data_IF_554756406111
#
_entry.id   IF_554756406111
#
_cell.length_a   1.000
_cell.length_b   1.000
_cell.length_c   1.000
_cell.angle_alpha   90.00
_cell.angle_beta   90.00
_cell.angle_gamma   90.00
#
_symmetry.space_group_name_H-M   'P 1'
#
loop_
_entity.id
_entity.type
_entity.pdbx_description
1 polymer ?
#
# COMPACT_ATOMS: atom_id res chain seq x y z
N UNK A 1 -52.82 55.13 -53.98
CA UNK A 1 -51.68 54.90 -53.49
C UNK A 1 -51.69 53.30 -52.63
N UNK A 2 -51.62 52.77 -53.94
CA UNK A 2 -51.39 51.19 -53.62
C UNK A 2 -50.25 50.86 -54.04
N UNK A 3 -49.60 51.33 -54.56
CA UNK A 3 -48.32 50.54 -55.11
C UNK A 3 -46.89 50.33 -54.05
N UNK A 4 -47.26 51.04 -53.00
CA UNK A 4 -45.76 51.50 -52.14
C UNK A 4 -46.58 50.63 -50.85
N UNK A 5 -48.00 50.36 -50.49
CA UNK A 5 -48.19 49.54 -49.55
C UNK A 5 -48.28 48.26 -50.38
N UNK A 6 -48.35 47.90 -51.48
CA UNK A 6 -47.81 46.60 -52.23
C UNK A 6 -46.36 46.03 -52.04
N UNK A 7 -45.99 46.80 -52.49
CA UNK A 7 -44.04 47.02 -52.34
C UNK A 7 -43.63 46.58 -50.72
N UNK A 8 -44.47 47.46 -49.15
CA UNK A 8 -44.21 47.29 -47.91
C UNK A 8 -44.94 45.65 -47.80
N UNK A 9 -46.16 45.03 -47.93
CA UNK A 9 -46.06 44.13 -48.06
C UNK A 9 -45.82 42.36 -48.52
N UNK A 10 -45.28 43.04 -50.34
CA UNK A 10 -44.12 42.48 -50.41
C UNK A 10 -42.74 41.75 -49.93
N UNK A 11 -42.28 42.97 -49.51
CA UNK A 11 -41.12 43.24 -48.21
C UNK A 11 -41.19 42.79 -46.90
N UNK A 12 -42.23 42.68 -46.63
CA UNK A 12 -43.01 41.82 -44.97
C UNK A 12 -42.98 40.41 -44.99
N UNK A 13 -43.61 39.74 -46.19
CA UNK A 13 -43.46 38.52 -46.66
C UNK A 13 -42.35 37.88 -47.06
N UNK A 14 -41.28 38.79 -47.39
CA UNK A 14 -40.09 37.98 -47.75
C UNK A 14 -39.54 37.97 -46.66
N UNK A 15 -39.35 38.69 -45.64
CA UNK A 15 -38.44 38.95 -44.42
C UNK A 15 -38.97 38.06 -43.58
N UNK A 16 -40.48 37.51 -43.28
CA UNK A 16 -40.79 36.73 -42.45
C UNK A 16 -40.61 35.05 -43.32
N UNK A 17 -40.32 34.86 -44.78
CA UNK A 17 -39.96 33.55 -45.32
C UNK A 17 -38.48 33.29 -45.07
N UNK A 18 -37.40 33.91 -44.11
CA UNK A 18 -36.27 33.81 -44.16
C UNK A 18 -36.70 32.07 -42.97
N UNK A 19 -36.15 31.29 -44.07
CA UNK A 19 -35.65 30.27 -42.27
C UNK A 19 -35.37 30.78 -41.87
N UNK A 20 -35.49 30.95 -39.98
CA UNK A 20 -34.84 30.40 -39.24
C UNK A 20 -34.27 29.32 -38.70
N UNK A 21 -33.52 28.59 -39.75
CA UNK A 21 -33.12 27.17 -39.26
C UNK A 21 -31.74 27.71 -38.38
N UNK A 22 -31.98 27.39 -37.17
CA UNK A 22 -30.88 27.09 -36.13
C UNK A 22 -30.42 25.98 -36.91
N UNK A 23 -29.26 25.88 -37.84
CA UNK A 23 -28.34 24.78 -37.98
C UNK A 23 -27.80 24.19 -36.99
N UNK A 24 -28.74 23.10 -36.11
CA UNK A 24 -28.57 22.30 -35.80
C UNK A 24 -27.74 21.60 -36.15
N UNK A 25 -26.33 21.40 -35.72
CA UNK A 25 -24.64 21.24 -36.65
C UNK A 25 -25.53 19.61 -36.46
N UNK A 26 -26.25 18.95 -36.84
CA UNK A 26 -26.59 17.60 -36.93
C UNK A 26 -24.79 17.22 -37.96
N UNK A 27 -23.21 16.95 -37.71
CA UNK A 27 -22.38 16.51 -37.74
C UNK A 27 -23.13 15.55 -38.71
N UNK A 28 -23.24 16.27 -40.12
CA UNK A 28 -23.05 14.92 -41.10
C UNK A 28 -21.72 14.31 -41.60
N UNK A 29 -21.36 13.73 -40.28
CA UNK A 29 -20.29 12.86 -40.21
C UNK A 29 -20.53 11.87 -41.35
N UNK A 30 -20.49 12.37 -42.52
CA UNK A 30 -20.25 11.54 -43.60
C UNK A 30 -18.79 10.49 -43.21
N UNK A 31 -19.44 9.14 -43.03
CA UNK A 31 -18.20 7.86 -42.94
C UNK A 31 -17.55 7.83 -44.20
N UNK A 32 -16.39 8.67 -44.26
CA UNK A 32 -15.28 7.93 -45.22
C UNK A 32 -14.39 7.84 -43.87
N UNK A 33 -14.11 6.64 -44.14
CA UNK A 33 -12.89 5.85 -43.71
C UNK A 33 -11.65 6.05 -43.83
N UNK A 34 -10.98 7.09 -43.85
CA UNK A 34 -9.98 8.06 -44.12
C UNK A 34 -9.15 7.82 -42.44
N UNK A 35 -8.24 7.12 -42.41
CA UNK A 35 -7.81 6.72 -41.10
C UNK A 35 -7.42 8.38 -40.37
N UNK A 36 -8.46 7.93 -39.44
CA UNK A 36 -8.43 9.84 -39.10
C UNK A 36 -7.31 9.94 -38.04
N UNK A 37 -5.83 9.73 -37.99
CA UNK A 37 -5.09 10.02 -37.27
C UNK A 37 -5.26 11.45 -36.07
N UNK A 38 -5.75 11.23 -34.78
CA UNK A 38 -5.80 12.16 -34.05
C UNK A 38 -4.22 12.80 -34.08
N UNK A 39 -4.37 14.73 -33.95
CA UNK A 39 -3.19 15.23 -33.93
C UNK A 39 -2.68 14.97 -32.74
N UNK A 40 -1.04 15.13 -32.08
CA UNK A 40 -0.49 15.33 -31.11
C UNK A 40 -0.86 16.60 -30.33
N UNK A 41 -1.68 17.45 -30.61
CA UNK A 41 -2.17 18.60 -29.83
C UNK A 41 -3.05 18.17 -28.89
N UNK A 42 -3.98 17.50 -30.33
CA UNK A 42 -5.46 16.93 -29.58
C UNK A 42 -5.80 15.65 -28.95
N UNK A 43 -4.42 14.77 -29.01
CA UNK A 43 -4.00 13.91 -28.37
C UNK A 43 -3.91 14.56 -26.55
N UNK A 44 -2.79 15.70 -26.49
CA UNK A 44 -2.26 15.84 -25.82
C UNK A 44 -3.58 17.00 -24.52
N UNK A 45 -4.02 17.90 -25.18
CA UNK A 45 -4.78 18.58 -24.64
C UNK A 45 -6.24 17.66 -24.09
N UNK A 46 -6.53 17.23 -24.88
CA UNK A 46 -7.74 16.00 -24.40
C UNK A 46 -6.84 15.06 -23.08
N UNK A 47 -5.89 14.95 -22.96
CA UNK A 47 -5.58 13.84 -22.36
C UNK A 47 -5.22 14.59 -21.07
N UNK A 48 -4.56 15.59 -21.22
CA UNK A 48 -3.94 16.61 -19.67
C UNK A 48 -4.73 16.51 -18.23
N UNK A 49 -4.33 16.60 -17.09
CA UNK A 49 -5.06 16.83 -15.91
C UNK A 49 -6.10 17.56 -15.61
N UNK A 50 -7.43 17.29 -15.79
CA UNK A 50 -8.28 18.08 -15.63
C UNK A 50 -9.72 17.33 -15.02
N UNK A 51 -10.59 18.45 -14.61
CA UNK A 51 -12.28 17.75 -14.12
C UNK A 51 -12.86 17.26 -15.63
N UNK A 52 -13.26 15.48 -15.15
CA UNK A 52 -13.29 15.16 -16.21
C UNK A 52 -14.62 14.02 -15.86
N UNK A 53 -15.66 13.98 -16.72
CA UNK A 53 -17.43 13.04 -16.00
C UNK A 53 -16.57 11.85 -16.30
N UNK A 54 -16.57 11.40 -14.73
CA UNK A 54 -16.70 9.69 -13.89
C UNK A 54 -17.63 9.39 -13.77
N UNK A 55 -17.84 7.63 -13.90
CA UNK A 55 -19.05 6.91 -13.43
C UNK A 55 -18.62 6.66 -12.12
N UNK A 56 -18.87 7.21 -11.20
CA UNK A 56 -18.87 6.68 -9.72
C UNK A 56 -20.12 5.31 -9.19
N UNK A 57 -19.43 4.53 -8.96
CA UNK A 57 -20.23 3.63 -8.48
C UNK A 57 -20.38 3.58 -6.95
N UNK A 58 -22.38 3.96 -6.47
CA UNK A 58 -22.69 4.07 -5.46
C UNK A 58 -22.18 3.40 -4.14
N UNK A 59 -21.82 2.05 -4.25
CA UNK A 59 -21.84 1.09 -3.89
C UNK A 59 -20.43 1.28 -3.01
N UNK A 60 -19.87 2.38 -3.87
CA UNK A 60 -18.24 2.00 -3.36
C UNK A 60 -17.83 3.06 -2.22
N UNK A 61 -18.52 4.23 -2.73
CA UNK A 61 -18.89 5.70 -1.93
C UNK A 61 -19.76 5.38 -0.73
N UNK A 62 -20.68 4.18 -0.88
CA UNK A 62 -21.58 4.30 0.62
C UNK A 62 -21.93 2.54 0.90
N UNK A 63 -21.17 2.45 1.32
CA UNK A 63 -20.69 0.33 1.56
C UNK A 63 -21.35 0.45 2.83
N UNK A 64 -21.97 1.03 3.71
CA UNK A 64 -22.82 1.16 5.03
C UNK A 64 -24.18 0.17 4.89
N UNK A 65 -24.61 0.37 3.72
CA UNK A 65 -25.96 0.02 3.38
C UNK A 65 -26.04 -1.14 2.73
N UNK A 66 -25.42 -2.33 3.37
CA UNK A 66 -25.45 -3.57 2.85
C UNK A 66 -27.10 -4.02 2.47
N UNK A 67 -28.15 -3.72 2.69
CA UNK A 67 -29.53 -4.36 2.40
C UNK A 67 -30.54 -3.32 1.38
N UNK A 68 -29.75 -2.44 0.81
CA UNK A 68 -30.50 -1.57 -0.36
C UNK A 68 -29.55 -2.09 -1.62
N UNK A 69 -30.32 -1.81 -2.83
CA UNK A 69 -29.66 -1.74 -4.02
C UNK A 69 -30.30 0.02 -4.75
N UNK A 70 -28.90 0.41 -5.27
CA UNK A 70 -29.20 1.80 -5.84
C UNK A 70 -29.85 1.52 -7.29
N UNK A 71 -30.79 2.58 -7.84
CA UNK A 71 -31.24 2.60 -9.07
C UNK A 71 -30.97 4.29 -9.72
N UNK A 72 -30.07 4.51 -10.29
CA UNK A 72 -28.93 3.62 -10.78
C UNK A 72 -27.94 3.56 -9.74
N UNK A 73 -26.66 2.16 -10.25
CA UNK A 73 -25.89 1.93 -9.51
C UNK A 73 -24.87 2.82 -9.71
N UNK A 74 -24.93 3.35 -10.34
CA UNK A 74 -23.46 4.35 -11.00
C UNK A 74 -24.37 5.55 -11.14
N UNK A 75 -23.27 6.99 -10.76
CA UNK A 75 -24.22 8.21 -10.69
C UNK A 75 -22.79 9.34 -11.98
N UNK A 76 -23.28 9.94 -12.62
CA UNK A 76 -21.63 10.83 -13.34
C UNK A 76 -21.83 12.11 -12.50
N UNK A 77 -20.08 11.93 -11.95
CA UNK A 77 -19.77 13.02 -10.95
C UNK A 77 -18.39 13.23 -11.89
N UNK A 78 -18.01 14.79 -11.86
CA UNK A 78 -17.34 15.19 -12.28
C UNK A 78 -15.44 14.76 -10.98
N UNK A 79 -15.01 13.92 -11.68
CA UNK A 79 -13.38 13.11 -10.84
C UNK A 79 -12.05 14.16 -11.64
N UNK A 80 -10.91 14.56 -11.24
CA UNK A 80 -10.00 14.53 -11.72
C UNK A 80 -9.36 13.52 -12.41
N UNK A 81 -9.27 13.51 -13.40
CA UNK A 81 -8.30 12.46 -14.32
C UNK A 81 -7.24 12.99 -15.50
N UNK A 82 -7.02 12.36 -16.52
CA UNK A 82 -5.57 12.41 -17.19
C UNK A 82 -4.61 12.10 -16.90
N UNK A 83 -3.74 12.47 -17.48
CA UNK A 83 -2.17 12.24 -17.38
C UNK A 83 -1.17 13.87 -17.06
N UNK A 84 -0.50 13.69 -16.38
CA UNK A 84 1.14 14.95 -15.90
C UNK A 84 2.09 13.94 -16.63
N UNK A 85 2.88 15.27 -17.52
CA UNK A 85 4.20 14.68 -18.17
C UNK A 85 4.73 13.88 -17.62
N UNK A 86 5.21 13.60 -16.43
CA UNK A 86 6.18 13.33 -15.24
C UNK A 86 5.49 12.03 -14.38
N UNK A 87 5.72 11.26 -14.86
CA UNK A 87 5.79 10.24 -14.08
C UNK A 87 5.06 10.19 -12.24
N UNK A 88 6.18 11.00 -11.64
CA UNK A 88 6.48 10.97 -10.63
C UNK A 88 5.26 12.23 -9.73
N UNK A 89 4.44 13.11 -11.08
CA UNK A 89 3.32 13.08 -10.41
C UNK A 89 2.67 12.76 -10.61
N UNK A 90 1.31 13.77 -9.55
CA UNK A 90 -0.65 12.51 -9.72
C UNK A 90 -1.33 13.83 -9.68
N UNK A 91 -2.52 13.85 -10.77
CA UNK A 91 -3.31 14.54 -10.88
C UNK A 91 -3.96 14.66 -10.22
N UNK A 92 -4.37 15.84 -8.90
CA UNK A 92 -5.24 15.63 -7.74
C UNK A 92 -6.11 17.16 -8.03
N UNK A 93 -7.47 16.92 -7.20
CA UNK A 93 -7.95 17.61 -6.75
C UNK A 93 -7.79 19.26 -5.98
N UNK A 94 -7.34 20.25 -6.93
CA UNK A 94 -7.59 21.10 -5.77
C UNK A 94 -8.37 22.52 -5.23
N UNK A 95 -9.71 21.94 -5.67
CA UNK A 95 -10.68 22.62 -5.23
C UNK A 95 -12.10 21.75 -5.68
N UNK A 96 -12.74 21.37 -4.30
CA UNK A 96 -13.88 20.41 -4.26
C UNK A 96 -15.21 20.70 -3.73
N UNK A 97 -16.18 20.39 -4.24
CA UNK A 97 -17.60 21.01 -3.67
C UNK A 97 -18.72 19.42 -3.55
N UNK A 98 -19.46 19.69 -2.92
CA UNK A 98 -20.27 18.16 -2.77
C UNK A 98 -21.64 18.89 -3.63
N UNK A 99 -22.20 17.98 -4.22
CA UNK A 99 -23.31 18.06 -5.27
C UNK A 99 -24.37 16.79 -4.85
N UNK A 100 -25.92 16.88 -4.13
CA UNK A 100 -26.47 16.01 -4.32
C UNK A 100 -27.74 15.31 -5.15
N UNK A 101 -27.18 14.46 -5.41
CA UNK A 101 -28.16 13.84 -6.39
C UNK A 101 -29.10 12.70 -5.61
N UNK A 102 -30.50 12.79 -6.38
CA UNK A 102 -31.71 11.83 -5.81
C UNK A 102 -31.67 10.43 -7.16
N UNK A 103 -31.75 9.13 -5.91
CA UNK A 103 -31.07 7.67 -6.26
C UNK A 103 -32.45 6.87 -5.92
N UNK A 104 -33.29 5.76 -6.41
CA UNK A 104 -33.89 5.00 -5.78
C UNK A 104 -33.47 4.22 -4.74
N UNK A 105 -33.80 4.28 -3.94
CA UNK A 105 -32.97 2.72 -2.92
C UNK A 105 -33.78 1.65 -2.84
N UNK A 106 -33.85 0.87 -2.66
CA UNK A 106 -34.47 -0.24 -3.19
C UNK A 106 -34.38 -1.09 -1.96
N UNK A 107 -35.15 -1.93 -1.39
CA UNK A 107 -35.06 -2.86 -0.32
C UNK A 107 -35.28 -4.00 -0.76
N UNK A 108 -35.82 -5.59 -0.54
CA UNK A 108 -36.10 -6.13 -1.27
C UNK A 108 -36.90 -6.41 0.07
N UNK A 109 -38.50 -6.30 -0.47
CA UNK A 109 -39.63 -6.87 0.03
C UNK A 109 -40.47 -5.85 1.03
N UNK A 110 -40.30 -4.76 0.98
CA UNK A 110 -40.17 -3.82 1.82
C UNK A 110 -41.04 -2.52 0.73
N UNK A 111 -39.98 -1.12 0.52
CA UNK A 111 -40.53 -0.87 -0.23
C UNK A 111 -39.80 0.37 -1.54
N UNK A 112 -39.72 1.30 -2.33
CA UNK A 112 -39.05 1.83 -3.43
C UNK A 112 -39.25 3.55 -2.54
N UNK A 113 -38.18 3.99 -2.52
CA UNK A 113 -38.20 5.27 -2.39
C UNK A 113 -36.68 6.37 -3.00
N UNK A 114 -37.26 7.57 -2.94
CA UNK A 114 -36.14 8.52 -3.47
C UNK A 114 -34.85 8.44 -2.53
N UNK A 115 -34.05 8.86 -2.07
CA UNK A 115 -33.07 9.38 -1.53
C UNK A 115 -31.94 10.14 -1.96
N UNK A 116 -31.51 11.02 -1.16
CA UNK A 116 -30.83 12.52 -1.55
C UNK A 116 -29.36 11.62 -1.29
N UNK A 117 -28.44 11.48 -2.01
CA UNK A 117 -27.00 11.33 -1.95
C UNK A 117 -25.99 12.14 -2.38
N UNK A 118 -25.33 12.51 -1.41
CA UNK A 118 -24.19 13.54 -1.57
C UNK A 118 -22.64 13.21 -1.96
N UNK A 119 -22.66 13.95 -3.32
CA UNK A 119 -20.93 13.50 -3.84
C UNK A 119 -19.99 14.00 -4.19
N UNK A 120 -18.83 13.56 -3.30
CA UNK A 120 -17.56 14.70 -3.79
C UNK A 120 -17.48 14.97 -5.33
N UNK A 121 -17.59 16.11 -6.02
CA UNK A 121 -17.61 17.13 -7.22
C UNK A 121 -15.59 17.81 -7.65
N UNK A 122 -15.02 17.47 -7.91
CA UNK A 122 -13.82 18.42 -8.40
C UNK A 122 -14.17 19.37 -9.16
N UNK A 123 -14.01 20.79 -8.99
CA UNK A 123 -14.04 21.85 -9.68
C UNK A 123 -12.33 21.75 -10.69
N UNK A 124 -11.13 21.76 -9.89
CA UNK A 124 -9.96 22.13 -10.53
C UNK A 124 -9.12 21.31 -9.99
N UNK A 125 -8.50 21.12 -10.79
CA UNK A 125 -7.12 19.82 -10.91
C UNK A 125 -5.82 20.11 -11.41
N UNK A 126 -4.85 19.50 -10.75
CA UNK A 126 -3.03 19.99 -11.04
C UNK A 126 -2.65 19.00 -11.13
N UNK A 127 -1.33 18.61 -11.40
CA UNK A 127 -0.32 17.78 -11.13
C UNK A 127 0.94 18.40 -9.99
N UNK A 128 0.41 17.46 -9.14
CA UNK A 128 1.44 17.35 -7.61
C UNK A 128 2.24 16.07 -7.28
N UNK A 129 3.54 16.52 -6.71
CA UNK A 129 4.23 15.47 -6.56
C UNK A 129 4.10 14.30 -5.71
N UNK A 130 3.80 13.26 -6.32
CA UNK A 130 3.72 11.86 -5.62
C UNK A 130 4.64 11.54 -4.37
N UNK A 131 3.45 11.52 -3.18
CA UNK A 131 4.24 12.11 -1.63
C UNK A 131 5.23 10.67 -1.33
N UNK A 132 5.03 8.86 -2.09
CA UNK A 132 5.91 8.13 -2.41
C UNK A 132 6.86 7.88 -2.65
N UNK A 133 7.06 9.57 -4.09
CA UNK A 133 8.47 9.33 -4.49
C UNK A 133 8.97 10.69 -3.71
N UNK A 134 8.77 11.32 -2.62
CA UNK A 134 9.20 11.84 -1.56
C UNK A 134 9.99 11.54 -0.90
N UNK A 135 9.54 10.29 -0.32
CA UNK A 135 9.82 9.21 0.37
C UNK A 135 11.23 8.62 -0.14
N UNK A 136 11.14 8.29 -1.13
CA UNK A 136 12.42 7.53 -2.04
C UNK A 136 13.21 8.52 -2.28
N UNK A 137 12.81 9.82 -2.81
CA UNK A 137 14.30 10.72 -3.12
C UNK A 137 14.33 11.95 -1.78
N UNK A 138 13.72 11.44 -0.28
CA UNK A 138 14.28 12.54 0.36
C UNK A 138 14.74 12.14 1.57
N UNK A 139 14.62 10.96 1.19
CA UNK A 139 15.74 10.04 2.29
C UNK A 139 16.78 9.22 1.96
N UNK A 140 17.83 10.67 1.88
CA UNK A 140 19.54 10.24 1.69
C UNK A 140 19.53 10.26 3.07
N UNK A 141 19.23 8.72 3.99
CA UNK A 141 19.74 7.93 5.15
C UNK A 141 20.81 8.45 4.83
N UNK A 142 21.74 9.29 5.63
CA UNK A 142 23.28 9.45 5.44
C UNK A 142 23.72 8.31 7.35
N UNK A 143 23.89 7.02 6.67
CA UNK A 143 24.21 6.86 8.05
C UNK A 143 25.89 6.62 7.70
N UNK A 144 26.03 6.62 9.22
CA UNK A 144 28.03 6.34 9.33
C UNK A 144 28.26 4.82 8.30
N UNK A 145 29.16 4.99 7.75
CA UNK A 145 29.65 3.36 7.06
C UNK A 145 30.23 2.59 8.47
N UNK A 146 29.59 1.16 8.36
CA UNK A 146 30.06 0.11 9.29
C UNK A 146 31.15 0.03 9.89
N UNK A 147 32.08 0.03 8.25
CA UNK A 147 33.31 0.23 8.56
C UNK A 147 33.93 0.59 7.60
N UNK A 148 35.30 1.57 7.73
CA UNK A 148 35.65 2.09 6.61
C UNK A 148 36.54 1.43 6.11
N UNK A 149 37.21 0.21 6.78
CA UNK A 149 38.47 -0.72 5.85
C UNK A 149 37.52 -1.76 5.38
N UNK A 150 36.61 -2.35 5.34
CA UNK A 150 35.93 -3.38 5.83
C UNK A 150 34.73 -3.59 5.36
N UNK A 151 34.16 -2.78 4.22
CA UNK A 151 32.62 -2.48 4.12
C UNK A 151 32.21 -3.79 3.31
N UNK A 152 32.96 -4.94 2.60
CA UNK A 152 32.40 -5.94 2.21
C UNK A 152 31.85 -7.23 3.28
N UNK A 153 32.45 -7.04 4.41
CA UNK A 153 31.88 -8.14 5.49
C UNK A 153 30.88 -7.94 5.91
N UNK A 154 30.00 -6.23 6.19
CA UNK A 154 28.76 -5.77 6.81
C UNK A 154 27.47 -5.65 5.74
N UNK A 155 26.77 -6.12 6.34
CA UNK A 155 25.49 -5.76 5.66
C UNK A 155 24.50 -4.57 6.37
N UNK A 156 24.29 -3.14 5.95
CA UNK A 156 23.64 -1.99 6.31
C UNK A 156 22.06 -2.02 6.08
N UNK A 157 21.39 -1.92 7.17
CA UNK A 157 20.02 -1.45 7.30
C UNK A 157 19.83 -0.08 7.11
N UNK A 158 19.41 0.59 5.51
CA UNK A 158 19.25 2.03 5.55
C UNK A 158 18.50 2.61 6.70
N UNK A 159 17.23 1.88 6.77
CA UNK A 159 16.21 2.46 7.21
C UNK A 159 16.43 2.55 9.12
N UNK A 160 17.20 1.70 9.58
CA UNK A 160 17.93 1.77 10.85
C UNK A 160 19.03 2.05 11.64
N UNK A 161 19.65 2.21 10.11
CA UNK A 161 21.34 2.25 10.46
C UNK A 161 22.22 0.75 11.35
N UNK A 162 21.45 -0.11 11.57
CA UNK A 162 22.14 -1.60 12.21
C UNK A 162 22.96 -2.13 11.25
N UNK A 163 24.35 -2.44 12.09
CA UNK A 163 24.98 -3.29 10.96
C UNK A 163 24.74 -4.36 11.04
N UNK A 164 25.29 -5.66 10.48
CA UNK A 164 25.41 -6.83 10.67
C UNK A 164 26.58 -7.56 10.00
N UNK A 165 26.87 -8.79 10.04
CA UNK A 165 27.78 -9.06 9.33
C UNK A 165 27.33 -10.19 8.06
N UNK A 166 27.79 -10.08 6.90
CA UNK A 166 27.04 -10.67 5.90
C UNK A 166 27.35 -12.34 6.28
N UNK A 167 28.40 -12.44 6.61
CA UNK A 167 28.07 -13.99 6.69
C UNK A 167 27.64 -14.21 8.37
N UNK A 168 26.85 -15.58 8.96
CA UNK A 168 26.40 -16.37 9.93
C UNK A 168 27.33 -17.24 11.10
N UNK A 169 27.47 -17.61 11.58
CA UNK A 169 28.04 -18.41 12.98
C UNK A 169 28.03 -19.51 12.05
N UNK A 170 26.91 -20.26 11.42
CA UNK A 170 26.53 -21.19 10.91
C UNK A 170 27.74 -21.43 9.63
N UNK A 171 27.58 -20.26 9.00
CA UNK A 171 28.56 -19.76 7.35
C UNK A 171 30.34 -20.55 8.15
N UNK A 172 30.54 -20.15 9.03
CA UNK A 172 31.92 -19.87 9.56
C UNK A 172 32.19 -21.56 10.52
N UNK A 173 31.13 -22.36 10.40
CA UNK A 173 31.35 -23.25 11.32
C UNK A 173 31.39 -24.56 10.25
N UNK A 174 31.07 -24.59 9.33
CA UNK A 174 31.22 -25.13 8.10
C UNK A 174 32.48 -24.94 7.54
N UNK A 175 33.19 -24.45 7.73
CA UNK A 175 34.00 -24.27 7.42
C UNK A 175 35.29 -24.55 8.92
N UNK A 176 34.81 -24.74 9.62
CA UNK A 176 35.56 -25.37 10.99
C UNK A 176 36.32 -24.05 11.76
N UNK A 177 35.59 -22.66 11.14
CA UNK A 177 35.93 -21.60 11.98
C UNK A 177 34.48 -20.81 12.59
N UNK A 178 35.15 -19.53 13.37
CA UNK A 178 34.19 -19.04 14.29
C UNK A 178 34.16 -17.47 13.59
N UNK A 179 32.51 -16.75 13.67
CA UNK A 179 32.17 -15.80 13.13
C UNK A 179 32.85 -14.85 14.58
N UNK A 180 33.66 -13.98 14.20
CA UNK A 180 33.97 -12.94 15.16
C UNK A 180 33.08 -11.52 14.48
N UNK A 181 32.07 -11.60 15.43
CA UNK A 181 30.84 -10.67 15.00
C UNK A 181 31.23 -9.31 15.02
N UNK A 182 32.20 -8.68 15.67
CA UNK A 182 32.62 -7.37 15.93
C UNK A 182 33.46 -6.97 14.21
N UNK A 183 33.95 -7.87 13.75
CA UNK A 183 34.91 -7.44 12.87
C UNK A 183 34.64 -8.47 11.35
N UNK A 184 33.19 -9.07 11.55
CA UNK A 184 32.59 -10.03 10.37
C UNK A 184 33.70 -10.94 10.24
N UNK A 185 34.68 -11.31 10.17
CA UNK A 185 36.20 -12.35 10.17
C UNK A 185 35.60 -13.75 10.35
N UNK A 186 35.70 -14.71 10.00
CA UNK A 186 36.14 -16.12 10.20
C UNK A 186 37.73 -16.17 10.80
N UNK A 187 37.83 -16.56 12.54
CA UNK A 187 38.66 -16.59 12.95
C UNK A 187 38.89 -18.55 13.36
N UNK A 188 40.15 -18.62 13.36
CA UNK A 188 40.21 -19.80 14.08
C UNK A 188 39.81 -20.12 15.42
N UNK A 189 38.96 -21.41 15.70
CA UNK A 189 37.68 -22.17 16.71
C UNK A 189 39.57 -22.21 17.85
N UNK A 190 39.30 -21.53 18.51
CA UNK A 190 39.61 -22.00 19.75
C UNK A 190 40.18 -23.12 20.39
N UNK A 191 41.76 -24.27 19.98
CA UNK A 191 41.76 -25.30 20.40
C UNK A 191 41.58 -25.71 21.76
N UNK A 192 40.59 -25.98 21.94
CA UNK A 192 40.24 -26.88 23.40
C UNK A 192 41.09 -28.27 23.50
N UNK A 193 42.79 -28.14 23.75
CA UNK A 193 44.22 -28.81 23.92
C UNK A 193 43.41 -29.44 25.46
N UNK A 194 42.56 -30.79 25.23
CA UNK A 194 42.09 -31.31 26.70
C UNK A 194 43.39 -32.64 26.82
N UNK A 195 44.49 -31.89 27.35
CA UNK A 195 45.25 -32.68 28.32
C UNK A 195 44.55 -33.36 29.26
N UNK A 196 44.70 -34.30 29.86
CA UNK A 196 44.07 -35.56 30.66
C UNK A 196 45.40 -35.27 31.55
N UNK A 197 45.20 -34.73 32.83
CA UNK A 197 46.22 -34.44 33.54
C UNK A 197 46.07 -35.50 34.29
N UNK A 198 46.60 -36.94 34.47
CA UNK A 198 46.47 -38.45 35.30
C UNK A 198 47.49 -37.83 36.60
N UNK A 199 46.48 -38.30 37.73
CA UNK A 199 47.02 -37.84 38.98
C UNK A 199 48.25 -38.63 39.33
N UNK A 200 49.02 -37.52 40.56
CA UNK A 200 49.19 -38.15 41.83
C UNK A 200 49.26 -37.42 42.69
N UNK A 201 49.60 -37.51 44.40
CA UNK A 201 48.68 -36.52 45.01
C UNK A 201 49.85 -36.00 45.66
N UNK A 202 49.21 -35.01 46.65
CA UNK A 202 49.54 -34.59 48.13
C UNK A 202 48.33 -33.43 48.63
N UNK A 203 48.33 -33.76 49.61
CA UNK A 203 47.55 -32.84 50.96
C UNK A 203 46.04 -32.25 51.02
N UNK A 204 45.04 -32.74 51.40
CA UNK A 204 44.19 -31.92 52.11
C UNK A 204 44.17 -30.97 52.79
N UNK A 205 43.54 -29.98 53.16
CA UNK A 205 43.67 -29.24 54.53
C UNK A 205 42.25 -28.23 53.75
N UNK A 206 41.91 -28.70 54.54
CA UNK A 206 39.90 -27.57 54.22
C UNK A 206 39.80 -26.36 54.78
N UNK A 207 39.23 -25.00 54.10
CA UNK A 207 38.99 -23.89 54.72
C UNK A 207 37.75 -23.57 54.51
N UNK A 208 36.75 -23.52 55.56
CA UNK A 208 35.21 -23.29 55.01
C UNK A 208 35.33 -21.69 54.97
N UNK A 209 33.38 -21.46 54.77
CA UNK A 209 33.17 -20.05 54.63
C UNK A 209 33.12 -19.04 53.71
N UNK A 210 32.07 -18.73 53.04
CA UNK A 210 30.92 -18.52 53.75
C UNK A 210 30.11 -18.51 52.28
N UNK A 211 28.71 -18.56 53.23
CA UNK A 211 27.11 -18.27 52.63
C UNK A 211 26.87 -17.32 52.37
N UNK A 212 26.07 -17.22 51.13
CA UNK A 212 24.70 -17.02 50.95
C UNK A 212 24.15 -16.93 49.37
N UNK A 213 22.97 -16.99 49.63
CA UNK A 213 22.16 -17.57 47.98
C UNK A 213 21.16 -15.87 48.15
N UNK A 214 20.50 -16.18 46.96
CA UNK A 214 19.40 -15.24 46.09
C UNK A 214 19.55 -15.31 44.80
N UNK A 215 19.12 -15.28 43.79
CA UNK A 215 17.97 -15.81 43.52
C UNK A 215 17.52 -16.78 42.49
N UNK A 216 16.08 -17.45 42.40
CA UNK A 216 15.52 -18.82 41.66
C UNK A 216 15.33 -17.46 40.44
N UNK A 217 15.67 -18.82 39.31
CA UNK A 217 14.45 -19.41 38.65
C UNK A 217 14.28 -18.55 37.31
N UNK A 218 14.62 -18.80 35.34
CA UNK A 218 13.56 -18.73 34.68
C UNK A 218 14.00 -20.18 33.59
N UNK A 219 13.36 -20.91 33.46
CA UNK A 219 13.10 -22.35 32.44
C UNK A 219 13.82 -21.85 30.91
N UNK A 220 14.83 -22.78 30.72
CA UNK A 220 15.04 -22.94 29.39
C UNK A 220 15.47 -24.62 28.72
N UNK A 221 14.53 -25.42 28.89
CA UNK A 221 14.96 -26.54 27.79
C UNK A 221 16.01 -27.36 27.71
N UNK A 222 15.65 -28.49 27.97
CA UNK A 222 16.68 -29.68 27.88
C UNK A 222 15.94 -30.49 26.49
N UNK A 223 16.72 -30.11 25.31
CA UNK A 223 16.26 -31.03 24.05
C UNK A 223 17.36 -32.37 24.25
N UNK A 224 16.13 -33.40 23.44
CA UNK A 224 16.53 -34.84 22.95
C UNK A 224 15.94 -35.09 22.16
N UNK A 225 17.10 -34.76 20.97
CA UNK A 225 16.79 -35.21 19.95
C UNK A 225 16.30 -37.02 19.69
N UNK A 226 15.43 -37.48 19.11
CA UNK A 226 15.33 -38.43 18.48
C UNK A 226 14.85 -38.48 17.07
N UNK A 227 15.67 -39.19 16.33
CA UNK A 227 15.06 -39.51 14.89
C UNK A 227 13.80 -39.97 14.86
N UNK A 228 13.32 -39.62 13.25
CA UNK A 228 12.37 -40.81 12.77
C UNK A 228 12.91 -42.30 12.96
N UNK A 229 11.91 -43.13 13.60
CA UNK A 229 11.57 -44.02 12.81
C UNK A 229 11.08 -45.24 14.07
N UNK A 230 9.87 -45.64 14.62
CA UNK A 230 9.29 -46.36 15.45
C UNK A 230 9.58 -46.85 16.37
N UNK A 231 8.78 -46.05 17.51
CA UNK A 231 8.22 -47.20 18.82
C UNK A 231 7.15 -45.89 19.41
N UNK A 232 5.87 -46.38 19.67
CA UNK A 232 5.18 -45.49 20.58
C UNK A 232 5.26 -45.66 22.18
N UNK A 233 5.00 -44.50 22.64
CA UNK A 233 4.56 -44.47 23.97
C UNK A 233 3.78 -43.06 23.97
N UNK A 234 2.35 -42.85 24.53
CA UNK A 234 0.88 -42.72 24.87
C UNK A 234 1.41 -42.16 26.08
N UNK A 235 1.33 -40.76 27.08
CA UNK A 235 0.31 -40.71 27.75
C UNK A 235 0.16 -39.25 28.41
N UNK A 236 -1.01 -38.76 27.96
CA UNK A 236 -2.16 -37.48 28.45
C UNK A 236 -0.94 -36.30 29.04
N UNK A 237 -1.98 -35.10 28.43
CA UNK A 237 -2.31 -33.96 29.01
C UNK A 237 -2.93 -34.00 29.95
N UNK A 238 -2.87 -34.24 30.91
CA UNK A 238 -3.29 -33.73 32.51
C UNK A 238 -3.48 -31.61 32.13
N UNK A 239 -4.67 -30.80 32.16
CA UNK A 239 -4.98 -30.23 32.64
C UNK A 239 -6.20 -30.73 33.73
N UNK A 240 -5.77 -30.16 34.89
CA UNK A 240 -7.00 -30.17 35.60
C UNK A 240 -6.88 -29.07 37.23
N UNK A 241 -7.47 -28.54 37.22
CA UNK A 241 -7.64 -27.22 38.51
C UNK A 241 -7.78 -27.91 39.44
N UNK A 242 -7.34 -26.89 40.40
CA UNK A 242 -7.94 -27.15 41.57
C UNK A 242 -8.54 -28.38 42.67
N UNK A 243 -7.56 -28.45 44.00
CA UNK A 243 -8.50 -28.47 45.39
C UNK A 243 -7.41 -28.56 46.74
N UNK A 244 -7.17 -27.65 47.31
CA UNK A 244 -7.34 -27.46 48.88
C UNK A 244 -6.63 -28.75 49.32
N UNK A 245 -6.13 -28.80 50.61
CA UNK A 245 -5.91 -29.21 52.12
C UNK A 245 -5.19 -28.54 52.92
N UNK A 246 -5.13 -28.22 53.98
CA UNK A 246 -4.83 -27.54 54.94
C UNK A 246 -5.22 -28.44 56.12
N UNK A 247 -4.65 -29.25 56.81
CA UNK A 247 -4.83 -29.29 58.61
C UNK A 247 -3.81 -30.13 58.67
#
# INVERSE_FOLDING_TARGET
>A
MNFVVSLVHILLVAVLRLPSGKTASINKGAENSKNDVFSFNEVYMKSMCQPRETLVDIFQEYPDNTQHIYIPSCVVIKRCGGCCNDEALECVATESRNVTLQVKRVQLRVLQNNVDLSFTEHLKCECRPKQDVQITAKKEYHCAPCSERRKSLFVQDLLTCKCSCKFTQLDCKSRQLELNERTCRFVAMPTYTAEPRLNSPLDFHPVSTHRSPHLCAELACSCVFAQKHVAACLWWCCCSAAAVNTT
#
